data_IF_558050472448
#
_entry.id   IF_558050472448
#
_cell.length_a   1.000
_cell.length_b   1.000
_cell.length_c   1.000
_cell.angle_alpha   90.00
_cell.angle_beta   90.00
_cell.angle_gamma   90.00
#
_symmetry.space_group_name_H-M   'P 1'
#
loop_
_entity.id
_entity.type
_entity.pdbx_description
1 polymer ?
#
# COMPACT_ATOMS: atom_id res chain seq x y z
N UNK A 1 -10.74 1.74 -4.91
CA UNK A 1 -10.54 3.11 -4.79
C UNK A 1 -9.30 3.82 -5.79
N UNK A 2 -8.80 5.08 -6.07
CA UNK A 2 -7.83 5.43 -6.80
C UNK A 2 -6.48 5.39 -7.02
N UNK A 3 -6.22 4.40 -6.37
CA UNK A 3 -4.54 3.27 -6.02
C UNK A 3 -5.03 2.16 -6.88
N UNK A 4 -3.64 2.03 -7.26
CA UNK A 4 -3.52 1.00 -8.45
C UNK A 4 -2.09 0.34 -8.00
N UNK A 5 -1.80 -0.60 -8.68
CA UNK A 5 -0.78 -1.82 -8.40
C UNK A 5 -0.11 -1.26 -10.27
N UNK A 6 1.03 -0.75 -10.19
CA UNK A 6 2.13 -0.57 -11.55
C UNK A 6 2.13 -1.60 -12.45
N UNK A 7 1.83 -1.85 -13.73
CA UNK A 7 1.87 -2.91 -14.42
C UNK A 7 3.54 -3.43 -14.93
N UNK A 8 4.45 -2.57 -14.62
CA UNK A 8 5.40 -2.70 -14.38
C UNK A 8 6.54 -2.93 -13.60
N UNK A 9 5.69 -2.82 -12.15
CA UNK A 9 6.48 -3.33 -11.08
C UNK A 9 5.56 -3.80 -10.08
N UNK A 10 5.32 -4.66 -9.98
CA UNK A 10 4.07 -5.45 -8.57
C UNK A 10 4.09 -4.31 -6.93
N UNK A 11 6.02 -4.13 -6.91
CA UNK A 11 5.58 -3.33 -5.53
C UNK A 11 4.94 -1.80 -5.54
N UNK A 12 4.99 -1.24 -6.74
CA UNK A 12 4.66 0.04 -6.95
C UNK A 12 3.17 0.66 -6.77
N UNK A 13 2.94 0.96 -5.82
CA UNK A 13 1.39 1.27 -5.93
C UNK A 13 1.44 2.85 -6.11
N UNK A 14 0.57 3.02 -7.25
CA UNK A 14 0.33 4.83 -7.95
C UNK A 14 -0.94 5.26 -7.39
N UNK A 15 -0.73 6.18 -7.50
CA UNK A 15 -1.88 7.45 -7.78
C UNK A 15 -2.29 7.33 -9.01
N UNK A 16 -3.35 6.45 -9.52
CA UNK A 16 -3.69 6.63 -10.85
C UNK A 16 -4.97 7.64 -10.65
N UNK A 17 -5.46 7.94 -10.23
CA UNK A 17 -6.29 9.46 -10.39
C UNK A 17 -6.20 10.52 -8.66
N UNK A 18 -7.10 10.06 -7.69
CA UNK A 18 -7.29 10.73 -6.74
C UNK A 18 -7.21 10.19 -5.88
N UNK A 19 -6.80 9.39 -5.75
CA UNK A 19 -5.95 8.23 -4.91
C UNK A 19 -6.18 9.16 -3.51
N UNK A 20 -6.46 8.76 -1.93
CA UNK A 20 -6.40 9.15 -0.92
C UNK A 20 -5.29 8.27 -0.16
N UNK A 21 -4.72 8.80 0.92
CA UNK A 21 -3.51 7.63 1.89
C UNK A 21 -4.32 6.56 2.04
N UNK A 22 -5.97 6.95 2.65
CA UNK A 22 -6.68 5.79 2.88
C UNK A 22 -6.96 4.81 1.68
N UNK A 23 -6.85 4.73 0.48
CA UNK A 23 -6.83 3.71 -0.83
C UNK A 23 -5.54 3.17 -1.09
N UNK A 24 -4.69 3.82 -0.78
CA UNK A 24 -2.94 3.36 -0.54
C UNK A 24 -3.03 2.37 0.62
N UNK A 25 -3.23 2.43 1.38
CA UNK A 25 -3.45 1.61 2.98
C UNK A 25 -4.73 0.75 2.47
N UNK A 26 -5.78 0.55 1.87
CA UNK A 26 -6.50 -0.45 1.91
C UNK A 26 -5.72 -1.34 0.76
N UNK A 27 -4.94 -0.90 -0.31
CA UNK A 27 -4.55 -1.09 -1.29
C UNK A 27 -3.64 -2.28 -0.91
N UNK A 28 -2.43 -1.78 -0.33
CA UNK A 28 -1.33 -2.55 0.27
C UNK A 28 -1.97 -3.46 1.56
N UNK A 29 -3.08 -3.19 1.98
CA UNK A 29 -3.50 -4.38 3.18
C UNK A 29 -4.03 -5.98 2.33
N UNK A 30 -4.41 -5.03 1.07
CA UNK A 30 -5.23 -6.34 0.10
C UNK A 30 -3.63 -6.93 -0.36
N UNK A 31 -3.07 -6.30 -1.04
CA UNK A 31 -1.69 -6.98 -1.63
C UNK A 31 -1.20 -8.70 -0.49
N UNK A 32 -1.19 -7.62 0.55
CA UNK A 32 -0.61 -8.66 1.88
C UNK A 32 -1.32 -9.49 1.88
N UNK A 33 -2.68 -9.60 2.33
CA UNK A 33 -3.27 -10.68 2.30
C UNK A 33 -3.38 -11.74 1.64
N UNK A 34 -3.35 -11.26 -0.23
CA UNK A 34 -3.21 -12.27 -1.05
C UNK A 34 -2.17 -13.20 -1.07
N UNK A 35 -0.88 -12.53 -0.49
CA UNK A 35 0.91 -12.84 -1.07
C UNK A 35 0.39 -13.65 0.10
N UNK A 36 -0.25 -13.42 1.63
CA UNK A 36 -0.16 -14.55 2.77
C UNK A 36 -0.72 -15.93 2.23
N UNK A 37 -2.15 -15.62 1.55
CA UNK A 37 -2.91 -16.62 1.35
C UNK A 37 -2.29 -17.48 0.57
N UNK A 38 -1.79 -16.96 -0.63
CA UNK A 38 -1.09 -17.82 -1.89
C UNK A 38 0.18 -18.54 -1.24
N UNK A 39 1.17 -17.91 -0.42
CA UNK A 39 2.34 -18.29 -0.07
C UNK A 39 2.99 -18.22 1.34
N UNK A 40 1.95 -18.13 1.57
CA UNK A 40 2.34 -18.05 3.15
C UNK A 40 3.43 -16.95 3.90
N UNK A 41 3.45 -16.33 3.63
CA UNK A 41 4.61 -14.81 3.50
C UNK A 41 3.82 -14.21 4.17
N UNK A 42 4.55 -13.38 5.34
CA UNK A 42 3.82 -12.13 5.67
C UNK A 42 4.96 -11.26 5.06
N UNK A 43 4.50 -10.14 4.38
CA UNK A 43 5.03 -8.61 3.73
C UNK A 43 4.76 -7.40 4.85
N UNK A 44 6.52 -6.70 4.51
CA UNK A 44 6.49 -5.95 5.54
C UNK A 44 6.80 -4.58 4.87
N UNK A 45 5.78 -3.46 5.01
CA UNK A 45 6.04 -2.34 4.15
C UNK A 45 6.99 -1.65 4.39
N UNK A 46 7.85 -1.10 3.26
CA UNK A 46 8.97 -0.47 3.47
C UNK A 46 8.58 1.44 3.59
N UNK A 47 7.45 1.90 3.46
CA UNK A 47 7.08 2.92 3.36
C UNK A 47 6.61 3.27 4.86
N UNK A 48 6.68 4.80 5.39
CA UNK A 48 6.42 4.86 6.50
C UNK A 48 4.83 5.71 6.59
N UNK A 49 3.65 5.32 7.31
CA UNK A 49 2.44 5.75 7.00
C UNK A 49 2.62 7.16 8.44
N UNK A 50 2.75 8.09 7.55
CA UNK A 50 2.50 9.84 8.51
C UNK A 50 0.92 9.90 8.96
N UNK A 51 0.56 9.64 10.35
CA UNK A 51 -0.77 9.90 10.69
C UNK A 51 -0.48 11.89 11.12
N UNK A 52 -1.62 12.10 11.34
CA UNK A 52 -1.94 13.44 11.14
C UNK A 52 -1.14 14.49 12.61
N UNK A 53 -1.20 13.85 13.54
CA UNK A 53 -0.70 14.02 14.36
C UNK A 53 0.81 14.14 14.44
N UNK A 54 1.78 13.42 13.79
CA UNK A 54 3.14 13.47 13.80
C UNK A 54 3.67 14.76 13.16
N UNK A 55 4.47 15.33 14.64
CA UNK A 55 5.37 16.37 14.20
C UNK A 55 6.77 15.40 14.07
N UNK A 56 7.36 16.16 13.49
CA UNK A 56 9.22 16.19 13.51
C UNK A 56 9.35 16.71 14.34
N UNK A 57 10.27 15.97 15.40
CA UNK A 57 11.40 16.23 16.66
C UNK A 57 12.32 17.53 15.65
#
# INVERSE_FOLDING_TARGET
>A
GGAAVYRGHANFIINKEKASAQDVLRLAQELKGRVRERFGVELEEEVIFLPAGFSTP
#
